data_IF_972218372633
#
_entry.id   IF_972218372633
#
_cell.length_a   1.000
_cell.length_b   1.000
_cell.length_c   1.000
_cell.angle_alpha   90.00
_cell.angle_beta   90.00
_cell.angle_gamma   90.00
#
_symmetry.space_group_name_H-M   'P 1'
#
loop_
_entity.id
_entity.type
_entity.pdbx_description
1 polymer ?
#
# COMPACT_ATOMS: atom_id res chain seq x y z
N UNK A 1 -53.85 -3.12 -13.68
CA UNK A 1 -52.41 -2.74 -13.87
C UNK A 1 -51.06 -3.36 -13.59
N UNK A 2 -50.42 -4.07 -14.37
CA UNK A 2 -49.31 -5.10 -14.21
C UNK A 2 -48.28 -4.30 -13.37
N UNK A 3 -48.29 -4.45 -12.24
CA UNK A 3 -46.82 -4.60 -11.29
C UNK A 3 -45.94 -5.61 -11.97
N UNK A 4 -45.23 -5.25 -13.55
CA UNK A 4 -43.79 -5.57 -13.87
C UNK A 4 -43.11 -5.89 -12.38
N UNK A 5 -43.20 -6.61 -11.49
CA UNK A 5 -41.58 -6.55 -10.58
C UNK A 5 -40.17 -6.49 -11.02
N UNK A 6 -40.28 -5.15 -11.48
CA UNK A 6 -39.38 -5.28 -11.92
C UNK A 6 -37.90 -5.77 -10.87
N UNK A 7 -37.13 -6.87 -11.19
CA UNK A 7 -36.38 -7.85 -10.30
C UNK A 7 -35.04 -6.89 -10.61
N UNK A 8 -34.19 -7.17 -9.92
CA UNK A 8 -32.85 -6.35 -9.83
C UNK A 8 -31.57 -6.40 -11.03
N UNK A 9 -31.72 -7.75 -12.05
CA UNK A 9 -31.00 -7.84 -13.11
C UNK A 9 -32.01 -7.12 -13.81
N UNK A 10 -33.50 -6.72 -14.17
CA UNK A 10 -34.12 -6.21 -15.04
C UNK A 10 -33.37 -4.75 -14.86
N UNK A 11 -33.51 -4.43 -13.62
CA UNK A 11 -33.35 -2.97 -13.58
C UNK A 11 -31.76 -3.05 -13.71
N UNK A 12 -30.80 -3.98 -13.74
CA UNK A 12 -29.50 -3.50 -13.79
C UNK A 12 -29.40 -3.69 -15.48
N UNK A 13 -30.11 -4.43 -16.16
CA UNK A 13 -30.20 -4.31 -17.92
C UNK A 13 -30.68 -2.97 -18.19
N UNK A 14 -31.52 -2.68 -17.43
CA UNK A 14 -32.32 -1.21 -17.92
C UNK A 14 -31.10 0.18 -17.81
N UNK A 15 -30.46 -0.29 -16.59
CA UNK A 15 -28.86 0.78 -16.34
C UNK A 15 -28.32 0.74 -16.81
N UNK A 16 -27.73 -0.27 -17.81
CA UNK A 16 -26.68 -0.58 -18.96
C UNK A 16 -27.49 0.06 -19.95
N UNK A 17 -28.38 0.27 -20.57
CA UNK A 17 -29.16 0.68 -21.62
C UNK A 17 -29.42 2.29 -21.59
N UNK A 18 -29.51 2.80 -19.99
CA UNK A 18 -29.38 3.77 -19.96
C UNK A 18 -28.13 4.83 -20.08
N UNK A 19 -27.08 3.71 -19.56
CA UNK A 19 -25.80 4.22 -19.69
C UNK A 19 -24.94 4.67 -21.42
N UNK A 20 -25.42 3.67 -21.73
CA UNK A 20 -25.15 3.10 -23.11
C UNK A 20 -25.55 4.67 -24.19
N UNK A 21 -26.75 5.21 -23.43
CA UNK A 21 -27.42 5.92 -24.50
C UNK A 21 -27.43 7.56 -23.19
N UNK A 22 -25.87 7.55 -22.99
CA UNK A 22 -25.28 8.52 -22.31
C UNK A 22 -26.38 9.41 -21.43
N UNK A 23 -27.23 8.77 -20.52
CA UNK A 23 -28.16 9.46 -19.89
C UNK A 23 -27.70 8.50 -18.29
N UNK A 24 -26.62 8.78 -18.00
CA UNK A 24 -25.43 8.74 -16.93
C UNK A 24 -26.34 8.81 -15.44
N UNK A 25 -27.11 9.84 -15.34
CA UNK A 25 -27.36 10.16 -14.15
C UNK A 25 -28.42 8.90 -13.77
N UNK A 26 -29.51 8.96 -14.92
CA UNK A 26 -30.76 8.10 -14.36
C UNK A 26 -30.00 6.28 -14.62
N UNK A 27 -29.10 6.40 -15.32
CA UNK A 27 -28.57 5.09 -15.30
C UNK A 27 -27.70 4.47 -13.52
N UNK A 28 -27.29 5.50 -12.53
CA UNK A 28 -26.74 5.73 -12.03
C UNK A 28 -28.00 5.69 -10.35
N UNK A 29 -29.13 6.20 -10.80
CA UNK A 29 -30.07 5.88 -10.05
C UNK A 29 -30.65 4.37 -10.59
N UNK A 30 -30.46 4.00 -11.72
CA UNK A 30 -31.69 2.89 -11.95
C UNK A 30 -30.88 1.70 -11.30
N UNK A 31 -29.27 1.72 -11.09
CA UNK A 31 -28.08 0.46 -10.75
C UNK A 31 -28.21 0.74 -8.77
N UNK A 32 -28.35 1.80 -8.53
CA UNK A 32 -28.96 1.72 -6.87
C UNK A 32 -30.26 1.09 -6.65
N UNK A 33 -31.25 1.38 -6.93
CA UNK A 33 -32.58 0.99 -7.49
C UNK A 33 -32.48 -0.78 -7.27
N UNK A 34 -31.79 -1.58 -8.66
CA UNK A 34 -31.24 -2.96 -8.87
C UNK A 34 -30.47 -3.51 -7.70
N UNK A 35 -29.61 -2.25 -7.35
CA UNK A 35 -28.97 -3.02 -5.77
C UNK A 35 -29.76 -3.17 -4.72
N UNK A 36 -30.69 -2.18 -4.45
CA UNK A 36 -31.90 -2.12 -3.19
C UNK A 36 -32.70 -3.50 -3.58
N UNK A 37 -32.57 -3.69 -4.25
CA UNK A 37 -33.42 -5.19 -5.24
C UNK A 37 -32.71 -6.45 -4.91
N UNK A 38 -31.29 -6.50 -5.19
CA UNK A 38 -30.89 -7.85 -5.51
C UNK A 38 -29.11 -7.55 -5.41
N UNK A 39 -28.50 -7.18 -3.96
CA UNK A 39 -27.06 -6.96 -4.25
C UNK A 39 -26.05 -7.64 -5.21
N UNK A 40 -25.60 -6.85 -5.93
CA UNK A 40 -24.63 -7.92 -7.37
C UNK A 40 -23.21 -7.08 -7.18
N UNK A 41 -22.22 -7.80 -7.32
CA UNK A 41 -21.02 -7.23 -8.19
C UNK A 41 -21.10 -6.98 -9.12
N UNK A 42 -21.65 -7.37 -9.99
CA UNK A 42 -21.70 -6.91 -11.66
C UNK A 42 -22.42 -5.05 -11.36
N UNK A 43 -23.37 -5.36 -10.71
CA UNK A 43 -24.06 -3.76 -10.79
C UNK A 43 -23.28 -2.91 -9.84
N UNK A 44 -22.47 -3.16 -9.24
CA UNK A 44 -21.26 -2.65 -7.97
C UNK A 44 -20.63 -1.88 -9.23
N UNK A 45 -19.94 -3.65 -10.01
CA UNK A 45 -19.10 -2.43 -11.16
C UNK A 45 -19.57 -1.39 -12.01
N UNK A 46 -20.67 -1.66 -12.63
CA UNK A 46 -21.12 -0.87 -13.48
C UNK A 46 -22.01 0.38 -12.97
N UNK A 47 -22.07 0.61 -11.44
CA UNK A 47 -22.09 1.45 -10.93
C UNK A 47 -21.00 2.80 -10.32
N UNK A 48 -20.05 2.39 -10.52
CA UNK A 48 -18.40 2.41 -10.40
C UNK A 48 -18.15 3.20 -11.74
N UNK A 49 -18.52 2.24 -12.67
CA UNK A 49 -18.10 3.06 -14.20
C UNK A 49 -19.11 4.63 -14.62
N UNK A 50 -20.28 4.51 -13.91
CA UNK A 50 -21.32 5.41 -14.21
C UNK A 50 -20.76 6.72 -13.10
N UNK A 51 -20.75 6.44 -11.93
CA UNK A 51 -20.14 7.31 -11.01
C UNK A 51 -18.91 7.62 -11.73
N UNK A 52 -17.65 7.18 -12.29
CA UNK A 52 -16.76 7.96 -12.66
C UNK A 52 -16.81 8.74 -14.14
N UNK A 53 -17.97 8.16 -14.62
CA UNK A 53 -18.68 9.15 -15.98
C UNK A 53 -18.85 10.48 -15.30
N UNK A 54 -19.78 10.59 -14.30
CA UNK A 54 -19.81 11.91 -14.07
C UNK A 54 -19.23 12.35 -12.89
N UNK A 55 -18.17 12.30 -12.52
CA UNK A 55 -16.90 12.78 -11.92
C UNK A 55 -16.88 12.40 -10.28
N UNK A 56 -17.50 11.78 -9.32
CA UNK A 56 -18.44 11.55 -8.65
C UNK A 56 -17.01 10.31 -8.44
N UNK A 57 -15.41 10.17 -8.15
CA UNK A 57 -14.49 9.39 -7.97
C UNK A 57 -14.49 8.44 -6.64
N UNK A 58 -15.27 9.63 -5.63
CA UNK A 58 -14.96 8.66 -4.44
C UNK A 58 -16.05 7.86 -4.24
N UNK A 59 -17.22 8.02 -4.78
CA UNK A 59 -18.36 6.86 -4.77
C UNK A 59 -18.13 6.03 -5.60
N UNK A 60 -17.20 6.37 -7.43
CA UNK A 60 -16.89 5.38 -7.80
C UNK A 60 -16.19 4.59 -7.12
N UNK A 61 -15.12 4.49 -6.37
CA UNK A 61 -14.21 3.66 -5.41
C UNK A 61 -14.57 3.22 -4.40
N UNK A 62 -15.59 3.68 -3.69
CA UNK A 62 -16.39 2.75 -2.50
C UNK A 62 -17.44 1.57 -3.40
N UNK A 63 -18.00 1.75 -4.70
CA UNK A 63 -18.82 0.82 -5.27
C UNK A 63 -17.56 0.36 -5.90
N UNK A 64 -16.25 0.12 -6.38
CA UNK A 64 -15.72 -0.90 -7.17
C UNK A 64 -15.47 -1.56 -5.88
N UNK A 65 -15.09 -0.57 -4.44
CA UNK A 65 -14.42 -1.76 -3.66
C UNK A 65 -15.38 -2.80 -3.10
N UNK A 66 -16.58 -2.70 -3.02
CA UNK A 66 -17.76 -2.96 -2.38
C UNK A 66 -18.07 -4.18 -3.93
N UNK A 67 -17.87 -4.16 -4.59
CA UNK A 67 -17.88 -5.03 -6.11
C UNK A 67 -16.60 -6.24 -5.75
N UNK A 68 -15.82 -5.90 -5.67
CA UNK A 68 -14.07 -6.56 -5.25
C UNK A 68 -15.12 -7.53 -3.55
N UNK A 69 -15.55 -6.99 -2.88
CA UNK A 69 -15.84 -7.57 -1.41
C UNK A 69 -16.89 -8.64 -1.74
N UNK A 70 -17.89 -8.18 -2.72
CA UNK A 70 -18.82 -8.89 -3.19
C UNK A 70 -18.72 -10.57 -4.12
N UNK A 71 -17.51 -9.74 -4.81
CA UNK A 71 -17.13 -11.12 -5.74
C UNK A 71 -15.78 -10.69 -6.15
N UNK A 72 -14.30 -11.54 -5.54
CA UNK A 72 -13.22 -11.30 -5.85
C UNK A 72 -13.04 -11.68 -7.97
N UNK A 73 -13.33 -12.47 -7.93
CA UNK A 73 -13.32 -13.07 -9.08
C UNK A 73 -13.96 -12.24 -10.17
N UNK A 74 -14.64 -10.97 -10.17
CA UNK A 74 -15.54 -9.84 -10.55
C UNK A 74 -14.05 -9.23 -11.51
N UNK A 75 -13.89 -9.50 -13.11
CA UNK A 75 -12.42 -8.74 -13.39
C UNK A 75 -12.97 -7.06 -13.50
N UNK A 76 -13.87 -7.00 -14.28
CA UNK A 76 -14.57 -5.01 -14.54
C UNK A 76 -14.12 -4.55 -13.04
N UNK A 77 -14.09 -5.33 -11.71
CA UNK A 77 -14.18 -4.49 -11.02
C UNK A 77 -12.98 -3.99 -10.31
N UNK A 78 -11.81 -4.51 -10.56
CA UNK A 78 -10.28 -4.45 -10.60
C UNK A 78 -10.00 -3.13 -11.45
N UNK A 79 -10.48 -2.75 -13.06
CA UNK A 79 -10.25 -1.81 -13.59
C UNK A 79 -10.98 -0.86 -13.25
N UNK A 80 -12.40 -0.77 -12.56
CA UNK A 80 -12.99 0.18 -12.22
C UNK A 80 -12.47 0.73 -11.35
N UNK A 81 -12.44 -0.07 -10.04
CA UNK A 81 -11.37 0.39 -9.19
C UNK A 81 -9.65 1.16 -8.68
N UNK A 82 -8.77 0.57 -10.31
CA UNK A 82 -8.02 1.49 -10.48
C UNK A 82 -8.38 2.84 -11.08
N UNK A 83 -9.16 2.79 -11.93
CA UNK A 83 -9.61 4.06 -12.81
C UNK A 83 -10.05 5.22 -11.47
N UNK A 84 -10.82 4.45 -10.49
CA UNK A 84 -11.33 5.85 -9.44
C UNK A 84 -10.20 6.12 -8.59
N UNK A 85 -8.90 5.22 -8.47
CA UNK A 85 -8.15 5.73 -7.64
C UNK A 85 -7.40 6.50 -8.35
N UNK A 86 -7.27 6.71 -9.70
CA UNK A 86 -6.46 7.22 -10.63
C UNK A 86 -6.85 9.00 -10.88
N UNK A 87 -8.75 8.68 -10.70
CA UNK A 87 -9.09 10.08 -10.67
C UNK A 87 -9.26 10.86 -9.25
N UNK A 88 -9.06 9.63 -8.42
CA UNK A 88 -8.58 10.40 -7.06
C UNK A 88 -7.46 10.95 -7.17
N UNK A 89 -6.62 10.87 -7.74
CA UNK A 89 -4.74 11.10 -7.64
C UNK A 89 -4.32 10.37 -6.82
N UNK A 90 -4.67 9.34 -6.93
CA UNK A 90 -3.78 8.21 -6.15
C UNK A 90 -3.32 6.85 -7.05
N UNK A 91 -2.23 7.16 -7.62
CA UNK A 91 -1.94 6.45 -8.79
C UNK A 91 -0.80 5.09 -8.23
N UNK A 92 -0.61 5.02 -7.23
CA UNK A 92 0.29 4.42 -6.17
C UNK A 92 -0.80 3.14 -5.99
N UNK A 93 -2.34 3.56 -5.71
CA UNK A 93 -2.99 2.77 -4.95
C UNK A 93 -3.63 1.83 -6.73
N UNK A 94 -3.77 2.79 -7.52
CA UNK A 94 -4.44 2.04 -8.93
C UNK A 94 -3.24 1.05 -9.10
N UNK A 95 -1.66 1.08 -9.00
CA UNK A 95 -0.61 -0.16 -9.72
C UNK A 95 -0.60 -1.13 -8.35
N UNK A 96 -1.69 -0.90 -7.08
CA UNK A 96 -1.53 -1.78 -6.43
C UNK A 96 -2.70 -2.86 -6.47
N UNK A 97 -4.01 -1.94 -7.12
CA UNK A 97 -5.55 -2.90 -7.71
C UNK A 97 -4.93 -3.92 -8.55
N UNK A 98 -3.72 -3.12 -9.73
CA UNK A 98 -3.72 -3.98 -10.71
C UNK A 98 -2.62 -5.24 -10.90
N UNK A 99 -1.81 -5.12 -9.78
CA UNK A 99 -1.16 -6.19 -9.12
C UNK A 99 -2.13 -7.18 -8.37
N UNK A 100 -2.74 -7.05 -7.11
CA UNK A 100 -3.63 -7.50 -6.94
C UNK A 100 -4.29 -8.99 -7.60
N UNK A 101 -4.52 -7.83 -9.30
CA UNK A 101 -5.26 -8.38 -10.18
C UNK A 101 -4.45 -9.57 -11.10
N UNK A 102 -2.94 -8.57 -11.38
CA UNK A 102 -2.42 -9.84 -12.16
C UNK A 102 -2.14 -11.33 -10.90
N UNK A 103 -2.24 -11.04 -9.83
CA UNK A 103 -2.13 -12.41 -8.96
C UNK A 103 -3.09 -12.68 -8.78
N UNK A 104 -4.28 -12.66 -8.79
CA UNK A 104 -5.59 -12.98 -8.98
C UNK A 104 -5.98 -13.73 -10.54
N UNK A 105 -5.58 -13.34 -11.10
CA UNK A 105 -5.81 -13.76 -12.28
C UNK A 105 -4.87 -14.27 -13.31
N UNK A 106 -3.73 -15.13 -12.55
CA UNK A 106 -2.37 -15.36 -13.11
C UNK A 106 -2.41 -16.53 -13.66
N UNK A 107 -3.47 -17.66 -13.66
CA UNK A 107 -3.95 -18.46 -14.67
C UNK A 107 -4.60 -18.09 -15.94
N UNK A 108 -5.17 -16.95 -16.23
CA UNK A 108 -5.85 -16.60 -17.38
C UNK A 108 -4.79 -15.82 -18.18
N UNK A 109 -4.67 -15.97 -19.29
CA UNK A 109 -3.13 -15.71 -19.99
C UNK A 109 -3.58 -14.43 -20.60
N UNK A 110 -5.36 -14.05 -21.01
CA UNK A 110 -5.71 -13.01 -21.40
C UNK A 110 -6.16 -11.83 -20.48
N UNK A 111 -6.50 -12.14 -19.63
CA UNK A 111 -6.43 -11.60 -18.54
C UNK A 111 -4.92 -11.19 -17.55
N UNK A 112 -4.26 -12.01 -17.70
CA UNK A 112 -2.63 -11.55 -17.13
C UNK A 112 -1.89 -10.11 -18.43
N UNK A 113 -2.30 -10.69 -19.68
CA UNK A 113 -1.78 -9.58 -21.05
C UNK A 113 -2.57 -8.39 -20.59
N UNK A 114 -4.07 -8.50 -20.78
CA UNK A 114 -4.11 -7.07 -19.81
C UNK A 114 -3.81 -6.82 -18.79
N UNK A 115 -3.72 -7.14 -17.98
CA UNK A 115 -3.69 -5.71 -16.69
C UNK A 115 -1.84 -6.23 -16.53
N UNK A 116 -1.22 -6.62 -17.33
CA UNK A 116 0.26 -5.98 -17.42
C UNK A 116 0.35 -4.75 -18.24
N UNK A 117 -0.49 -4.66 -19.51
CA UNK A 117 -0.32 -3.52 -20.26
C UNK A 117 -1.02 -2.45 -19.37
N UNK A 118 -1.92 -2.85 -18.83
CA UNK A 118 -2.75 -1.82 -17.50
C UNK A 118 -1.63 -1.39 -16.54
N UNK A 119 -1.07 -2.13 -16.17
CA UNK A 119 -0.41 -1.94 -14.77
C UNK A 119 0.81 -1.27 -15.24
N UNK A 120 1.66 -0.96 -16.68
CA UNK A 120 2.66 -0.61 -17.03
C UNK A 120 2.61 0.73 -16.99
N UNK A 121 0.93 0.91 -18.08
CA UNK A 121 0.70 2.41 -18.14
C UNK A 121 0.65 2.91 -17.23
N UNK A 122 0.10 2.85 -15.66
CA UNK A 122 0.11 3.17 -14.51
C UNK A 122 1.53 3.36 -14.03
N UNK A 123 2.21 2.34 -14.28
CA UNK A 123 3.59 2.56 -13.48
C UNK A 123 4.55 3.66 -14.47
N UNK A 124 4.35 3.94 -15.74
CA UNK A 124 4.52 4.99 -16.24
C UNK A 124 3.92 6.46 -15.77
N UNK A 125 2.78 6.90 -15.35
CA UNK A 125 1.86 7.69 -15.14
C UNK A 125 2.98 8.20 -13.79
N UNK A 126 2.86 7.12 -12.70
CA UNK A 126 3.75 6.87 -11.14
C UNK A 126 4.78 7.38 -11.35
N UNK A 127 5.53 7.32 -12.57
CA UNK A 127 7.06 7.40 -12.59
C UNK A 127 7.16 9.22 -12.62
N UNK A 128 6.26 9.88 -13.99
CA UNK A 128 5.84 11.00 -14.16
C UNK A 128 5.87 11.78 -13.15
N UNK A 129 4.58 11.73 -11.96
CA UNK A 129 3.80 11.96 -10.93
C UNK A 129 4.83 11.66 -9.86
N UNK A 130 5.80 10.80 -8.99
CA UNK A 130 5.93 10.37 -7.86
C UNK A 130 7.59 10.43 -7.81
N UNK A 131 8.60 11.73 -8.35
CA UNK A 131 9.45 11.76 -7.47
C UNK A 131 9.70 13.08 -7.53
N UNK A 132 9.41 13.63 -6.80
CA UNK A 132 9.41 14.88 -5.83
C UNK A 132 8.42 15.66 -5.44
N UNK A 133 7.81 15.01 -4.22
CA UNK A 133 7.52 15.88 -3.02
C UNK A 133 6.18 15.85 -2.09
N UNK A 134 5.73 15.25 -2.40
CA UNK A 134 3.98 15.13 -1.27
C UNK A 134 3.99 13.82 -0.46
N UNK A 135 4.07 13.28 0.31
CA UNK A 135 3.92 12.02 0.88
C UNK A 135 2.25 12.26 1.06
N UNK A 136 1.31 11.30 0.95
CA UNK A 136 -0.41 11.61 1.62
C UNK A 136 -0.15 10.50 3.01
N UNK A 137 -0.05 9.60 2.79
CA UNK A 137 -0.13 8.28 3.65
C UNK A 137 1.27 7.55 3.60
N UNK A 138 1.08 6.83 4.93
CA UNK A 138 1.93 5.61 5.32
C UNK A 138 2.32 4.46 4.23
N UNK A 139 0.97 3.89 3.42
CA UNK A 139 0.43 3.28 2.34
C UNK A 139 1.42 3.76 0.55
N UNK A 140 1.11 5.49 0.26
CA UNK A 140 2.03 6.06 -0.42
C UNK A 140 3.32 5.84 -0.21
N UNK A 141 3.96 6.27 1.11
CA UNK A 141 5.37 6.22 1.33
C UNK A 141 5.95 4.59 0.91
N UNK A 142 5.48 3.48 1.47
CA UNK A 142 5.73 2.03 1.59
C UNK A 142 5.73 1.58 -0.45
N UNK A 143 4.79 2.56 -1.16
CA UNK A 143 4.36 2.53 -2.16
C UNK A 143 5.78 3.24 -2.94
N UNK A 144 5.99 4.28 -2.37
CA UNK A 144 7.79 5.20 -3.32
C UNK A 144 8.98 3.72 -2.34
N UNK A 145 9.09 3.12 -1.83
CA UNK A 145 9.92 2.31 -1.42
C UNK A 145 10.06 1.67 -2.43
N UNK A 146 8.61 0.40 -2.27
CA UNK A 146 9.23 -0.22 -3.43
C UNK A 146 9.61 -0.41 -4.72
N UNK A 147 9.18 1.04 -4.96
CA UNK A 147 9.60 1.19 -6.38
C UNK A 147 11.23 2.09 -6.86
N UNK A 148 11.51 2.52 -5.46
CA UNK A 148 13.03 2.66 -6.00
C UNK A 148 14.23 1.28 -6.47
N UNK A 149 14.33 2.22 -7.23
CA UNK A 149 14.87 1.25 -8.31
C UNK A 149 15.82 -0.26 -7.51
N UNK A 150 16.22 -1.21 -7.65
CA UNK A 150 16.78 -2.14 -6.86
C UNK A 150 18.19 -2.64 -7.75
N UNK A 151 18.11 -2.27 -9.19
CA UNK A 151 19.56 -2.54 -9.33
C UNK A 151 19.90 -1.29 -10.53
N UNK A 152 20.23 -0.60 -10.34
CA UNK A 152 21.27 0.35 -11.19
C UNK A 152 22.40 1.34 -9.88
N UNK A 153 23.40 1.23 -9.85
CA UNK A 153 24.25 2.29 -9.32
C UNK A 153 24.11 2.18 -7.93
N UNK A 154 25.52 2.80 -6.88
CA UNK A 154 25.73 2.42 -5.32
C UNK A 154 25.16 4.30 -4.94
N UNK A 155 24.19 5.04 -5.00
CA UNK A 155 23.28 5.81 -4.94
C UNK A 155 22.20 5.56 -4.44
N UNK A 156 21.56 4.78 -4.99
CA UNK A 156 19.45 4.12 -5.16
C UNK A 156 19.72 3.42 -3.70
N UNK A 157 20.40 2.65 -3.33
CA UNK A 157 20.35 1.87 -1.65
C UNK A 157 20.55 3.02 -1.23
N UNK A 158 21.87 3.50 -1.11
CA UNK A 158 22.32 4.99 -0.20
C UNK A 158 20.87 5.84 -0.01
N UNK A 159 20.39 5.99 -1.12
CA UNK A 159 19.00 6.87 -0.39
C UNK A 159 18.01 6.17 0.46
N UNK A 160 17.91 4.89 0.19
CA UNK A 160 16.79 4.29 0.80
C UNK A 160 17.34 4.11 2.66
N UNK A 161 18.36 3.48 2.66
CA UNK A 161 19.38 3.33 3.70
C UNK A 161 19.25 4.71 4.67
N UNK A 162 19.88 5.60 4.09
CA UNK A 162 19.98 7.03 4.49
C UNK A 162 18.53 7.70 4.67
N UNK A 163 17.58 7.54 4.46
CA UNK A 163 16.26 7.81 4.63
C UNK A 163 15.93 6.91 5.84
N UNK A 164 16.08 5.83 6.00
CA UNK A 164 15.79 5.13 7.83
C UNK A 164 16.36 5.42 8.69
N UNK A 165 17.68 5.95 8.26
CA UNK A 165 18.40 6.20 9.14
C UNK A 165 17.93 7.55 9.71
N UNK A 166 17.89 8.36 8.72
CA UNK A 166 17.26 9.75 9.05
C UNK A 166 15.93 9.45 9.65
N UNK A 167 15.23 9.11 9.41
CA UNK A 167 14.03 8.75 9.95
C UNK A 167 13.96 7.74 11.41
N UNK A 168 14.67 7.17 11.48
CA UNK A 168 15.11 6.70 13.27
C UNK A 168 15.94 7.98 13.93
N UNK A 169 16.52 8.59 13.56
CA UNK A 169 17.48 9.83 13.93
C UNK A 169 16.38 10.93 14.91
N UNK A 170 14.87 11.07 13.82
CA UNK A 170 14.26 11.56 13.81
C UNK A 170 13.25 11.59 14.74
N UNK A 171 13.13 10.01 15.15
CA UNK A 171 12.11 9.11 15.97
C UNK A 171 12.96 9.49 17.21
N UNK A 172 11.90 9.29 18.33
CA UNK A 172 11.93 9.70 19.75
C UNK A 172 12.26 8.35 20.21
N UNK A 173 13.02 7.93 21.19
CA UNK A 173 13.45 6.76 21.97
C UNK A 173 12.80 5.57 21.91
N UNK A 174 11.68 5.66 22.41
CA UNK A 174 10.06 5.23 22.41
C UNK A 174 10.03 4.79 21.51
N UNK A 175 9.70 5.56 20.37
CA UNK A 175 9.33 5.35 19.06
C UNK A 175 10.17 4.30 18.47
N UNK A 176 12.07 4.32 18.20
CA UNK A 176 12.98 3.62 17.89
C UNK A 176 13.14 1.97 18.77
N UNK A 177 12.37 1.88 19.84
CA UNK A 177 12.29 0.70 20.72
C UNK A 177 11.15 0.00 20.18
N UNK A 178 9.84 1.06 19.80
CA UNK A 178 8.55 -0.01 18.95
C UNK A 178 9.30 -0.50 17.79
N UNK A 179 10.13 0.83 16.85
CA UNK A 179 10.60 0.16 15.58
C UNK A 179 11.54 -1.20 15.84
N UNK A 180 12.15 -1.28 16.77
CA UNK A 180 13.20 -1.73 16.74
C UNK A 180 12.30 -3.49 17.21
N UNK A 181 11.22 -3.66 17.76
CA UNK A 181 10.96 -4.54 18.23
C UNK A 181 10.44 -5.51 17.32
N UNK A 182 10.06 -4.13 16.50
CA UNK A 182 9.21 -5.09 15.42
C UNK A 182 10.18 -5.40 14.33
N UNK A 183 11.46 -5.26 13.95
CA UNK A 183 12.41 -5.10 13.31
C UNK A 183 12.93 -6.59 13.63
N UNK A 184 12.94 -7.34 14.89
CA UNK A 184 13.38 -8.41 15.54
C UNK A 184 12.11 -9.17 15.37
N UNK A 185 10.84 -9.09 15.36
CA UNK A 185 9.44 -9.88 15.24
C UNK A 185 10.01 -10.65 13.72
N UNK A 186 9.77 -8.94 12.27
CA UNK A 186 10.08 -9.84 11.55
C UNK A 186 11.75 -10.81 10.95
N UNK A 187 12.87 -10.57 11.65
CA UNK A 187 14.05 -11.45 11.74
C UNK A 187 13.81 -12.56 12.51
N UNK A 188 12.86 -12.81 13.58
CA UNK A 188 12.98 -13.88 14.04
C UNK A 188 11.36 -15.13 13.88
N UNK A 189 10.48 -14.19 13.88
CA UNK A 189 8.80 -14.89 13.60
C UNK A 189 8.45 -14.84 15.10
N UNK A 190 9.17 -14.64 16.22
CA UNK A 190 8.90 -14.41 17.42
C UNK A 190 7.62 -13.12 17.76
N UNK A 191 6.86 -13.38 18.54
CA UNK A 191 5.60 -12.59 18.91
C UNK A 191 6.11 -11.54 20.20
N UNK A 192 6.97 -12.01 20.89
CA UNK A 192 7.70 -11.30 21.94
C UNK A 192 9.47 -10.98 21.63
N UNK A 193 10.19 -10.94 20.94
CA UNK A 193 11.41 -11.72 20.75
C UNK A 193 12.48 -10.33 21.83
N UNK A 194 11.88 -10.07 22.52
CA UNK A 194 12.72 -9.10 23.41
C UNK A 194 12.50 -9.75 24.37
N UNK A 195 11.34 -10.58 24.92
CA UNK A 195 11.39 -11.52 26.07
C UNK A 195 12.59 -12.31 26.89
N UNK A 196 13.25 -12.04 27.91
CA UNK A 196 14.06 -12.35 28.93
C UNK A 196 15.33 -11.05 28.35
N UNK A 197 15.15 -10.03 27.68
CA UNK A 197 16.57 -9.50 27.13
C UNK A 197 16.03 -8.03 27.72
N UNK A 198 17.25 -7.13 27.97
CA UNK A 198 17.63 -5.77 28.24
C UNK A 198 17.59 -4.71 27.89
N UNK A 199 16.76 -5.37 26.73
CA UNK A 199 16.47 -3.94 25.80
C UNK A 199 15.49 -3.13 25.98
N UNK A 200 16.10 -1.44 26.56
CA UNK A 200 15.34 -0.52 26.40
C UNK A 200 15.31 0.67 25.63
N UNK A 201 14.39 1.55 25.21
CA UNK A 201 14.86 2.81 25.05
C UNK A 201 16.04 3.49 24.98
N UNK A 202 16.68 3.43 25.85
CA UNK A 202 18.00 4.50 26.17
C UNK A 202 18.82 3.73 25.50
N UNK A 203 18.93 2.21 24.88
CA UNK A 203 19.84 1.74 24.58
C UNK A 203 19.84 2.34 22.99
N UNK A 204 18.66 2.65 22.48
CA UNK A 204 18.39 2.95 21.08
C UNK A 204 18.94 4.49 20.52
N UNK A 205 20.10 4.86 20.80
CA UNK A 205 20.90 6.12 20.28
C UNK A 205 20.29 6.31 18.90
N UNK A 206 21.01 7.56 18.01
CA UNK A 206 21.02 7.85 16.64
C UNK A 206 21.92 7.21 15.98
N UNK A 207 21.56 6.74 15.04
CA UNK A 207 22.98 5.93 13.84
C UNK A 207 23.69 7.06 13.20
N UNK A 208 25.07 6.54 13.09
CA UNK A 208 25.92 7.67 12.67
C UNK A 208 25.55 7.90 11.35
N UNK A 209 25.69 8.58 10.57
CA UNK A 209 25.29 9.29 9.25
C UNK A 209 26.52 9.70 8.63
N UNK A 210 27.90 9.30 8.62
CA UNK A 210 28.82 9.06 8.26
C UNK A 210 28.81 8.59 6.64
N UNK A 211 28.14 7.69 6.61
CA UNK A 211 28.08 6.08 5.36
C UNK A 211 27.25 6.77 4.69
N UNK A 212 26.16 7.94 4.78
CA UNK A 212 25.18 8.32 3.89
C UNK A 212 25.80 10.41 3.50
N UNK A 213 26.99 10.61 3.61
CA UNK A 213 27.31 11.73 3.18
C UNK A 213 27.13 11.83 1.60
N UNK A 214 26.59 13.18 1.72
CA UNK A 214 26.16 13.68 0.01
C UNK A 214 24.80 12.95 -0.64
N UNK A 215 23.88 12.43 0.24
CA UNK A 215 22.93 11.87 0.09
C UNK A 215 21.30 13.15 0.12
N UNK A 216 20.78 13.16 -0.39
CA UNK A 216 19.86 14.24 -0.08
C UNK A 216 18.65 13.50 0.32
N UNK A 217 17.95 13.85 1.22
CA UNK A 217 16.44 12.87 1.66
C UNK A 217 15.54 14.17 1.69
N UNK A 218 14.31 14.21 0.35
CA UNK A 218 13.66 15.08 0.25
C UNK A 218 12.88 15.73 1.39
N UNK A 219 13.20 16.67 1.73
CA UNK A 219 12.90 17.22 3.20
C UNK A 219 10.90 17.02 3.15
N UNK A 220 10.15 16.95 2.12
CA UNK A 220 8.46 16.16 2.62
C UNK A 220 8.45 15.08 3.10
N UNK A 221 9.29 13.75 2.51
CA UNK A 221 9.34 12.93 3.79
C UNK A 221 9.69 12.49 4.84
N UNK A 222 10.79 13.98 5.49
CA UNK A 222 11.04 13.84 6.65
C UNK A 222 10.09 14.87 7.25
N UNK A 223 9.07 15.42 6.95
CA UNK A 223 8.38 16.50 7.28
C UNK A 223 6.95 15.03 7.53
N UNK A 224 6.59 14.62 6.63
CA UNK A 224 6.41 13.79 6.55
C UNK A 224 5.75 12.47 7.92
N UNK A 225 7.15 12.24 7.66
CA UNK A 225 7.29 11.29 8.75
C UNK A 225 7.05 11.64 10.24
N UNK A 226 8.05 13.22 10.27
CA UNK A 226 7.94 13.35 12.00
C UNK A 226 6.30 14.27 11.82
N UNK A 227 5.56 13.68 11.79
CA UNK A 227 4.16 14.03 11.31
C UNK A 227 3.33 12.80 12.00
N UNK A 228 3.88 11.66 11.85
CA UNK A 228 3.19 10.39 12.06
C UNK A 228 3.12 10.15 13.98
N UNK A 229 1.97 8.95 14.22
CA UNK A 229 2.00 8.50 15.31
C UNK A 229 3.16 7.41 15.78
N UNK A 230 3.47 7.06 16.84
CA UNK A 230 4.06 6.00 16.93
C UNK A 230 4.12 4.85 16.01
N UNK A 231 2.65 3.90 16.07
CA UNK A 231 2.39 3.09 15.65
C UNK A 231 2.48 3.15 13.87
N UNK A 232 1.85 4.44 13.53
CA UNK A 232 1.99 4.46 11.98
C UNK A 232 3.67 4.82 11.49
N UNK A 233 4.64 5.15 12.21
CA UNK A 233 6.07 5.14 12.12
C UNK A 233 6.44 3.32 12.03
N UNK A 234 5.95 2.90 12.62
CA UNK A 234 6.84 0.97 12.41
C UNK A 234 5.89 0.86 11.41
N UNK A 235 4.78 1.02 10.56
CA UNK A 235 4.44 0.75 9.23
C UNK A 235 5.24 0.90 8.48
N UNK A 236 5.70 2.57 8.54
CA UNK A 236 6.38 3.20 7.41
C UNK A 236 7.59 2.33 7.27
N UNK A 237 8.13 2.44 8.72
CA UNK A 237 9.77 0.78 8.93
C UNK A 237 9.54 -0.10 7.90
N UNK A 238 8.58 -0.80 8.93
CA UNK A 238 8.43 -2.20 8.06
C UNK A 238 8.18 -2.46 6.30
N UNK A 239 7.08 -1.51 5.81
CA UNK A 239 7.70 -1.33 4.63
C UNK A 239 8.69 -0.72 3.55
N UNK A 240 9.33 0.22 4.62
CA UNK A 240 10.79 -0.03 3.98
C UNK A 240 12.02 -1.22 3.93
N UNK A 241 11.52 -1.49 5.21
CA UNK A 241 12.67 -3.17 5.15
C UNK A 241 11.73 -3.67 4.06
N UNK A 242 11.16 -4.03 4.34
CA UNK A 242 9.89 -5.38 3.18
C UNK A 242 10.53 -5.14 1.88
N UNK A 243 10.60 -3.24 1.19
CA UNK A 243 11.54 -2.95 0.22
C UNK A 243 12.53 -3.16 -0.09
N UNK A 244 13.51 -3.33 0.84
CA UNK A 244 14.89 -3.80 0.69
C UNK A 244 15.28 -4.92 0.05
N UNK A 245 16.39 -5.52 -0.65
CA UNK A 245 16.80 -6.33 -1.10
C UNK A 245 18.00 -7.32 -0.44
N UNK A 246 17.79 -8.63 -0.51
CA UNK A 246 18.79 -9.19 0.88
C UNK A 246 19.78 -9.04 1.01
N UNK A 247 21.12 -8.15 0.28
CA UNK A 247 21.99 -7.08 1.01
C UNK A 247 21.77 -6.38 2.11
N UNK A 248 20.90 -6.05 1.38
CA UNK A 248 20.70 -4.43 2.42
C UNK A 248 20.31 -5.25 3.61
N UNK A 249 18.81 -6.16 3.55
CA UNK A 249 18.59 -6.92 4.84
C UNK A 249 19.62 -7.16 5.89
N UNK A 250 20.47 -7.80 5.02
CA UNK A 250 21.57 -8.31 5.99
C UNK A 250 22.31 -7.44 6.61
N UNK A 251 22.75 -6.35 5.62
CA UNK A 251 23.20 -5.14 6.36
C UNK A 251 22.81 -4.24 7.57
N UNK A 252 21.43 -4.32 7.22
CA UNK A 252 20.56 -3.42 8.12
C UNK A 252 20.48 -4.80 9.45
N UNK A 253 20.45 -5.76 9.44
CA UNK A 253 20.49 -6.68 10.47
C UNK A 253 21.85 -6.50 11.34
N UNK A 254 23.00 -6.60 9.86
CA UNK A 254 24.26 -6.46 10.92
C UNK A 254 24.50 -5.07 11.78
N UNK A 255 24.21 -4.09 11.20
CA UNK A 255 24.23 -2.46 12.08
C UNK A 255 23.71 -2.50 13.32
N UNK A 256 22.22 -3.11 13.33
CA UNK A 256 21.39 -3.72 14.35
C UNK A 256 22.05 -4.23 15.94
N UNK A 257 22.83 -5.25 15.52
CA UNK A 257 23.59 -6.06 16.34
C UNK A 257 24.96 -5.70 16.52
N UNK A 258 25.59 -4.59 15.95
CA UNK A 258 26.81 -3.86 15.95
C UNK A 258 26.27 -3.08 17.03
N UNK A 259 25.52 -1.96 16.80
CA UNK A 259 25.26 -0.60 17.49
C UNK A 259 24.06 -0.89 18.36
N UNK A 260 23.26 -2.13 18.71
CA UNK A 260 22.62 -2.21 20.24
C UNK A 260 22.42 -3.68 20.07
N UNK A 261 23.94 -4.36 20.95
CA UNK A 261 24.09 -5.65 21.22
C UNK A 261 22.84 -5.88 22.40
N UNK A 262 22.39 -7.15 22.07
CA UNK A 262 20.75 -7.87 23.15
C UNK A 262 21.79 -8.81 23.84
N UNK A 263 21.85 -8.20 25.28
CA UNK A 263 22.60 -8.92 26.47
C UNK A 263 21.20 -9.92 27.05
N UNK A 264 21.42 -10.93 26.78
CA UNK A 264 20.75 -12.44 27.13
C UNK A 264 21.48 -12.38 28.47
N UNK A 265 20.66 -12.02 29.73
CA UNK A 265 21.05 -12.63 31.34
C UNK A 265 21.52 -14.21 31.11
N UNK A 266 22.32 -14.48 31.77
CA UNK A 266 23.05 -15.76 32.02
C UNK A 266 22.11 -16.38 32.70
N UNK A 267 21.16 -17.72 31.83
CA UNK A 267 20.74 -18.72 33.42
C UNK A 267 21.08 -18.75 34.30
N UNK A 268 21.03 -18.77 35.59
CA UNK A 268 21.52 -18.99 36.56
C UNK A 268 22.32 -20.07 36.67
N UNK A 269 23.46 -19.98 38.00
CA UNK A 269 24.22 -21.30 37.83
C UNK A 269 24.16 -22.70 38.06
N UNK A 270 24.57 -23.16 36.87
CA UNK A 270 24.59 -24.81 37.22
C UNK A 270 24.97 -25.21 38.61
N UNK A 271 23.77 -25.43 39.54
CA UNK A 271 24.74 -25.75 40.52
C UNK A 271 25.69 -27.28 40.44
N UNK A 272 26.71 -27.26 40.46
CA UNK A 272 27.49 -28.55 40.94
C UNK A 272 27.13 -29.05 42.62
#
# INVERSE_FOLDING_TARGET
MADTDETGESLRAKGNGLFEAGKVNEAIETYRASLAKEPSAKTLGNLSLALLTQGSAQEALEAAEQSLAADKTCIKAYDRKANAELACGKPWKARRTLREALEAFARDKSATRYYGQRYDEVCTECKAKDTSGKVETAEHFAEICRYMPRDQASHVSAVRLATMATFWNESAAEDRLKVFVRFLQLLTGAQNPTAGTNVSAEMLSSLPMENYKGVTIPAPWVTFFAGLDAPTKVVVFQAMYEGCSDPEKTLIAHDLRELFPVSTSPSGPTSS
#
